data_IF_075269765219
#
_entry.id   IF_075269765219
#
_cell.length_a   1.000
_cell.length_b   1.000
_cell.length_c   1.000
_cell.angle_alpha   90.00
_cell.angle_beta   90.00
_cell.angle_gamma   90.00
#
_symmetry.space_group_name_H-M   'P 1'
#
loop_
_entity.id
_entity.type
_entity.pdbx_description
1 polymer ?
#
# COMPACT_ATOMS: atom_id res chain seq x y z
N UNK A 1 4.09 14.89 -6.32
CA UNK A 1 3.41 15.00 -5.14
C UNK A 1 3.87 13.74 -3.62
N UNK A 2 3.95 14.48 -2.83
CA UNK A 2 4.45 13.83 -1.53
C UNK A 2 4.41 12.46 -1.32
N UNK A 3 2.96 12.00 -1.66
CA UNK A 3 2.13 10.73 -1.73
C UNK A 3 3.43 9.82 -2.38
N UNK A 4 3.69 10.28 -3.72
CA UNK A 4 4.30 8.71 -4.09
C UNK A 4 5.76 8.55 -3.88
N UNK A 5 6.52 9.99 -3.24
CA UNK A 5 7.86 9.34 -2.73
C UNK A 5 7.62 8.11 -1.74
N UNK A 6 6.73 8.44 -0.86
CA UNK A 6 6.02 7.02 0.35
C UNK A 6 5.72 6.10 -0.16
N UNK A 7 4.63 6.16 -0.90
CA UNK A 7 4.70 5.14 -2.09
C UNK A 7 5.50 3.91 -2.71
N UNK A 8 6.90 4.86 -3.35
CA UNK A 8 8.00 4.32 -3.49
C UNK A 8 9.21 3.74 -2.74
N UNK A 9 8.96 4.01 -1.24
CA UNK A 9 9.81 3.72 -0.60
C UNK A 9 9.18 2.57 0.25
N UNK A 10 7.76 2.49 -0.13
CA UNK A 10 6.97 1.23 0.85
C UNK A 10 7.35 0.17 -0.46
N UNK A 11 7.36 0.54 -1.55
CA UNK A 11 6.95 -0.82 -2.26
C UNK A 11 8.71 -1.45 -2.72
N UNK A 12 9.44 -0.26 -2.55
CA UNK A 12 10.92 -0.74 -1.98
C UNK A 12 11.11 -1.67 -1.03
N UNK A 13 10.65 -1.10 0.14
CA UNK A 13 10.56 -1.81 1.15
C UNK A 13 9.92 -3.48 1.29
N UNK A 14 9.04 -3.32 0.87
CA UNK A 14 7.82 -4.24 0.48
C UNK A 14 8.54 -5.39 -0.23
N UNK A 15 9.24 -5.09 -1.43
CA UNK A 15 9.72 -6.18 -2.16
C UNK A 15 11.09 -6.68 -1.50
N UNK A 16 12.04 -6.21 -0.30
CA UNK A 16 13.19 -6.76 -0.11
C UNK A 16 12.00 -7.49 1.17
N UNK A 17 10.90 -7.59 1.82
CA UNK A 17 10.42 -8.06 2.79
C UNK A 17 10.19 -9.49 2.07
N UNK A 18 9.41 -9.11 0.83
CA UNK A 18 9.15 -10.72 0.27
C UNK A 18 9.77 -11.24 -0.66
N UNK A 19 11.19 -11.04 -0.53
CA UNK A 19 12.39 -12.19 -0.31
C UNK A 19 12.46 -13.24 0.26
N UNK A 20 12.57 -12.31 1.99
CA UNK A 20 12.05 -13.18 2.75
C UNK A 20 11.63 -14.07 2.86
N UNK A 21 10.36 -14.10 2.40
CA UNK A 21 9.19 -15.15 2.89
C UNK A 21 9.13 -16.77 2.19
N UNK A 22 9.03 -17.32 2.74
CA UNK A 22 8.83 -19.11 2.68
C UNK A 22 8.59 -19.06 1.18
N UNK A 23 9.00 -19.65 0.18
CA UNK A 23 8.81 -20.01 -1.11
C UNK A 23 7.40 -20.05 -1.63
N UNK A 24 6.50 -20.86 -0.77
CA UNK A 24 4.99 -21.33 -1.08
C UNK A 24 3.93 -20.35 -0.63
N UNK A 25 4.66 -19.24 0.44
CA UNK A 25 3.69 -17.94 1.06
C UNK A 25 4.06 -16.98 -0.14
N UNK A 26 5.24 -17.02 -0.60
CA UNK A 26 5.61 -15.66 -1.75
C UNK A 26 4.81 -15.91 -2.71
N UNK A 27 4.62 -16.97 -3.30
CA UNK A 27 4.04 -17.00 -4.79
C UNK A 27 2.58 -16.61 -3.98
N UNK A 28 1.91 -16.44 -3.30
CA UNK A 28 0.61 -16.26 -2.26
C UNK A 28 0.18 -14.92 -1.81
N UNK A 29 0.56 -14.80 -0.89
CA UNK A 29 0.98 -13.36 0.16
C UNK A 29 1.49 -12.46 -0.38
N UNK A 30 2.95 -12.87 -0.74
CA UNK A 30 4.26 -12.32 -1.36
C UNK A 30 3.87 -11.32 -2.69
N UNK A 31 3.56 -12.09 -3.53
CA UNK A 31 2.80 -12.06 -4.72
C UNK A 31 1.48 -10.78 -4.76
N UNK A 32 0.13 -11.11 -3.81
CA UNK A 32 -1.30 -10.35 -3.96
C UNK A 32 -0.80 -9.24 -2.87
N UNK A 33 0.89 -8.86 -2.26
CA UNK A 33 1.04 -7.80 -1.34
C UNK A 33 2.12 -7.02 -2.83
N UNK A 34 2.42 -7.41 -3.69
CA UNK A 34 3.27 -6.83 -4.85
C UNK A 34 2.17 -6.28 -5.59
N UNK A 35 1.05 -6.90 -6.35
CA UNK A 35 0.19 -6.43 -7.31
C UNK A 35 -0.67 -5.44 -6.56
N UNK A 36 -1.44 -5.44 -5.05
CA UNK A 36 -2.48 -4.68 -4.91
C UNK A 36 -1.26 -3.28 -4.72
N UNK A 37 0.06 -3.03 -4.48
CA UNK A 37 0.86 -1.63 -4.18
C UNK A 37 0.84 -1.33 -5.63
N UNK A 38 1.06 -2.28 -6.57
CA UNK A 38 1.31 -1.49 -7.92
C UNK A 38 0.10 -1.06 -8.16
N UNK A 39 -0.99 -1.94 -8.09
CA UNK A 39 -2.58 -0.93 -8.25
C UNK A 39 -2.64 -0.11 -8.16
N UNK A 40 -2.08 0.31 -5.73
CA UNK A 40 -2.17 1.43 -5.17
C UNK A 40 -1.55 2.52 -5.99
N UNK A 41 -0.43 2.43 -6.74
CA UNK A 41 0.54 3.27 -7.30
C UNK A 41 -0.39 4.03 -8.68
N UNK A 42 -0.86 2.88 -9.55
CA UNK A 42 -1.57 3.10 -10.76
C UNK A 42 -2.94 4.08 -10.04
N UNK A 43 -3.53 3.60 -9.17
CA UNK A 43 -4.77 4.48 -8.92
C UNK A 43 -4.27 6.28 -8.92
N UNK A 44 -3.22 6.16 -7.51
CA UNK A 44 -3.01 7.40 -7.26
C UNK A 44 -2.27 8.18 -8.55
N UNK A 45 -1.99 7.52 -9.32
CA UNK A 45 -1.13 8.48 -10.82
C UNK A 45 -2.39 8.77 -11.19
N UNK A 46 -3.34 8.46 -11.34
CA UNK A 46 -4.83 8.16 -12.77
C UNK A 46 -5.22 9.54 -12.16
N UNK A 47 -5.80 9.58 -10.32
CA UNK A 47 -6.10 10.19 -9.52
C UNK A 47 -5.31 11.54 -9.68
N UNK A 48 -4.03 11.64 -9.64
CA UNK A 48 -3.38 12.50 -9.81
C UNK A 48 -3.88 13.67 -11.33
N UNK A 49 -4.15 12.38 -12.04
CA UNK A 49 -4.48 13.14 -13.72
C UNK A 49 -5.78 13.63 -13.92
N UNK A 50 -6.70 13.34 -12.94
CA UNK A 50 -8.31 13.20 -13.15
C UNK A 50 -8.72 14.74 -12.68
N UNK A 51 -9.76 15.17 -13.66
CA UNK A 51 -10.47 16.80 -12.56
C UNK A 51 -11.10 16.26 -11.39
N UNK A 52 -10.73 17.26 -10.89
CA UNK A 52 -11.57 16.94 -9.42
C UNK A 52 -12.90 16.64 -8.76
N UNK A 53 -13.49 16.67 -10.08
CA UNK A 53 -14.93 16.10 -9.51
C UNK A 53 -15.12 14.45 -9.49
N UNK A 54 -13.82 13.78 -10.89
CA UNK A 54 -13.77 12.91 -10.65
C UNK A 54 -12.50 12.02 -9.93
N UNK A 55 -11.90 12.83 -8.65
CA UNK A 55 -10.58 12.17 -8.41
C UNK A 55 -11.00 11.32 -6.66
N UNK A 56 -12.76 11.82 -6.66
CA UNK A 56 -12.88 11.28 -5.00
C UNK A 56 -13.38 9.85 -5.10
N UNK A 57 -14.22 9.14 -6.27
CA UNK A 57 -14.53 7.51 -6.60
C UNK A 57 -12.62 6.35 -6.84
N UNK A 58 -12.02 7.37 -7.18
CA UNK A 58 -10.94 6.55 -7.67
C UNK A 58 -9.81 6.39 -6.01
N UNK A 59 -9.56 7.71 -5.49
CA UNK A 59 -9.25 8.31 -4.09
C UNK A 59 -9.84 7.70 -3.01
N UNK A 60 -11.06 6.67 -2.84
CA UNK A 60 -12.09 5.88 -2.42
C UNK A 60 -11.71 4.51 -2.20
N UNK A 61 -11.21 3.96 -4.16
CA UNK A 61 -10.59 3.13 -4.19
C UNK A 61 -9.27 2.69 -3.45
N UNK A 62 -8.58 3.90 -3.67
CA UNK A 62 -7.25 3.26 -2.76
C UNK A 62 -7.19 3.46 -1.40
N UNK A 63 -8.31 4.09 -0.52
CA UNK A 63 -8.61 3.74 0.66
C UNK A 63 -8.68 2.41 1.18
N UNK A 64 -9.74 1.64 0.39
CA UNK A 64 -10.24 0.35 0.80
C UNK A 64 -8.61 -0.55 0.02
N UNK A 65 -8.21 -0.26 -1.40
CA UNK A 65 -6.98 -1.22 -1.69
C UNK A 65 -5.36 -0.86 0.01
N UNK A 66 -5.66 0.09 0.47
CA UNK A 66 -4.41 0.50 1.78
C UNK A 66 -4.88 -0.36 2.53
N UNK A 67 -6.47 -0.59 3.43
CA UNK A 67 -6.79 -1.26 4.35
C UNK A 67 -6.51 -3.14 4.01
N UNK A 68 -6.95 -3.36 2.66
CA UNK A 68 -6.28 -4.81 2.57
C UNK A 68 -5.07 -4.75 2.20
N UNK A 69 -4.23 -4.11 2.19
CA UNK A 69 -2.73 -3.74 2.45
C UNK A 69 -2.23 -4.35 3.75
N UNK A 70 -2.90 -3.05 4.78
CA UNK A 70 -2.65 -3.97 5.98
C UNK A 70 -2.96 -5.30 6.70
N UNK A 71 -4.45 -5.28 6.23
CA UNK A 71 -4.72 -6.70 6.44
C UNK A 71 -3.52 -8.06 6.05
N UNK A 72 -3.42 -8.09 4.84
CA UNK A 72 -2.68 -8.63 4.17
C UNK A 72 -1.41 -9.06 4.88
N UNK A 73 -0.72 -7.59 4.96
CA UNK A 73 0.63 -7.24 5.90
C UNK A 73 0.45 -7.92 7.47
N UNK A 74 -0.23 -7.66 8.33
CA UNK A 74 -1.01 -8.29 9.28
C UNK A 74 -0.76 -10.12 9.22
N UNK A 75 -1.42 -10.64 8.31
CA UNK A 75 -1.56 -12.11 7.49
C UNK A 75 0.11 -12.03 7.86
N UNK A 76 0.96 -11.90 6.85
CA UNK A 76 2.43 -11.95 6.75
C UNK A 76 3.22 -12.24 7.95
N UNK A 77 2.66 -11.06 9.05
CA UNK A 77 3.37 -11.63 10.19
C UNK A 77 2.79 -12.51 11.02
N UNK A 78 1.69 -13.08 11.16
CA UNK A 78 1.03 -14.14 11.35
C UNK A 78 1.30 -15.15 11.47
N UNK A 79 1.73 -15.30 10.11
CA UNK A 79 2.13 -16.54 9.49
C UNK A 79 3.44 -16.86 9.30
N UNK A 80 4.31 -15.67 10.33
CA UNK A 80 5.71 -15.49 10.50
C UNK A 80 6.52 -16.10 9.21
N UNK A 81 5.75 -14.96 7.71
CA UNK A 81 6.17 -15.04 7.03
C UNK A 81 7.40 -13.85 6.72
N UNK A 82 7.13 -12.75 7.79
CA UNK A 82 8.06 -11.48 7.88
C UNK A 82 8.26 -11.09 9.29
N UNK A 83 9.20 -10.75 9.61
CA UNK A 83 9.68 -10.04 10.96
C UNK A 83 9.07 -9.42 12.00
N UNK A 84 8.97 -9.13 12.80
CA UNK A 84 8.36 -8.32 13.79
C UNK A 84 8.69 -6.98 13.07
N UNK A 85 10.17 -6.43 13.34
CA UNK A 85 10.71 -5.17 12.96
C UNK A 85 10.12 -4.91 11.68
N UNK A 86 10.42 -5.35 10.13
CA UNK A 86 9.56 -5.43 9.02
C UNK A 86 8.91 -5.12 8.92
N UNK A 87 7.83 -6.00 9.96
CA UNK A 87 6.46 -5.30 9.84
C UNK A 87 5.73 -4.41 10.48
N UNK A 88 6.35 -3.63 11.38
CA UNK A 88 6.35 -2.42 12.10
C UNK A 88 6.47 -1.24 11.19
N UNK A 89 7.71 -1.63 10.50
CA UNK A 89 8.11 -0.34 9.42
C UNK A 89 7.34 -0.47 8.26
N UNK A 90 6.74 -1.32 7.95
CA UNK A 90 6.01 -1.60 6.41
C UNK A 90 4.25 -1.10 7.25
N UNK A 91 3.94 -1.24 8.71
CA UNK A 91 2.51 -0.35 8.80
C UNK A 91 2.77 0.41 8.83
N UNK A 92 3.83 0.90 9.77
CA UNK A 92 3.84 2.48 9.94
C UNK A 92 3.87 3.69 8.88
N UNK A 93 4.31 3.00 7.53
CA UNK A 93 4.63 3.25 5.80
C UNK A 93 2.86 3.32 5.51
N UNK A 94 2.47 2.46 5.41
CA UNK A 94 0.45 2.57 5.42
C UNK A 94 -0.01 3.44 5.98
N UNK A 95 0.13 3.56 7.42
CA UNK A 95 -0.68 4.64 8.18
C UNK A 95 -0.69 6.05 7.81
N UNK A 96 0.90 6.07 7.47
CA UNK A 96 1.51 7.16 6.89
C UNK A 96 0.99 7.69 5.38
N UNK A 97 0.75 6.59 4.80
CA UNK A 97 0.16 6.83 2.96
C UNK A 97 -1.36 7.02 2.95
N UNK A 98 -1.89 6.64 4.31
CA UNK A 98 -3.11 6.30 4.83
C UNK A 98 -4.10 8.01 5.11
N UNK A 99 -2.62 8.43 6.47
CA UNK A 99 -3.36 9.71 6.32
C UNK A 99 -2.78 10.72 5.28
N UNK A 100 -1.92 10.43 4.38
CA UNK A 100 -1.62 11.58 3.17
C UNK A 100 -3.09 11.26 2.20
N UNK A 101 -3.59 10.57 2.08
CA UNK A 101 -4.82 10.15 0.96
C UNK A 101 -6.20 10.49 1.55
N UNK A 102 -6.19 10.52 3.16
CA UNK A 102 -7.39 11.10 3.86
C UNK A 102 -7.50 12.11 3.87
N UNK A 103 -5.80 13.14 4.39
CA UNK A 103 -5.99 14.68 3.59
C UNK A 103 -6.31 15.03 1.96
N UNK A 104 -5.86 14.49 1.13
CA UNK A 104 -6.23 14.55 -0.54
C UNK A 104 -7.68 14.21 -0.29
N UNK A 105 -8.16 13.36 0.15
CA UNK A 105 -9.74 12.89 0.10
C UNK A 105 -10.43 14.72 0.56
N UNK A 106 -9.90 15.01 1.84
CA UNK A 106 -10.81 16.28 2.30
C UNK A 106 -10.36 17.52 1.33
N UNK A 107 -9.79 17.57 1.01
CA UNK A 107 -9.66 18.54 -0.63
C UNK A 107 -10.19 18.46 -1.73
N UNK A 108 -10.68 17.43 -1.94
CA UNK A 108 -11.52 16.74 -3.00
C UNK A 108 -12.72 16.91 -2.68
N UNK A 109 -13.42 16.73 -1.80
CA UNK A 109 -14.60 16.58 -1.07
C UNK A 109 -15.14 18.10 -1.21
#
# INVERSE_FOLDING_TARGET
MPIFAKLYDFYKNLSQAIVTFPKTKRYTLGQRLDEITLEVIELIITAGYLPREQKLPVLQKVSIKLDILKILLRLSQQTNCIDNNRYQQLAAQIIEIGKMLGGWIKTVR
#
